data_IF_742384753122
#
_entry.id   IF_742384753122
#
_cell.length_a   1.000
_cell.length_b   1.000
_cell.length_c   1.000
_cell.angle_alpha   90.00
_cell.angle_beta   90.00
_cell.angle_gamma   90.00
#
_symmetry.space_group_name_H-M   'P 1'
#
loop_
_entity.id
_entity.type
_entity.pdbx_description
1 polymer ?
#
# COMPACT_ATOMS: atom_id res chain seq x y z
N UNK A 1 -14.33 -6.85 15.63
CA UNK A 1 -14.18 -7.34 14.60
C UNK A 1 -14.03 -7.13 13.83
N UNK A 2 -14.78 -5.70 13.16
CA UNK A 2 -14.64 -5.60 11.38
C UNK A 2 -13.43 -4.47 12.14
N UNK A 3 -12.86 -3.32 13.03
CA UNK A 3 -11.90 -3.17 12.85
C UNK A 3 -10.57 -3.72 12.77
N UNK A 4 -10.18 -5.48 13.24
CA UNK A 4 -9.55 -6.10 13.27
C UNK A 4 -9.15 -6.51 11.77
N UNK A 5 -10.80 -6.70 11.19
CA UNK A 5 -10.62 -7.20 9.78
C UNK A 5 -9.89 -6.30 8.79
N UNK A 6 -10.43 -4.84 8.96
CA UNK A 6 -9.26 -3.71 8.43
C UNK A 6 -7.97 -3.36 8.52
N UNK A 7 -7.41 -3.71 10.06
CA UNK A 7 -6.06 -3.84 10.25
C UNK A 7 -5.35 -5.23 9.46
N UNK A 8 -6.01 -5.99 9.47
CA UNK A 8 -5.29 -7.31 8.26
C UNK A 8 -5.35 -7.27 7.08
N UNK A 9 -6.36 -7.11 6.75
CA UNK A 9 -6.59 -6.21 5.23
C UNK A 9 -5.45 -5.33 4.85
N UNK A 10 -5.60 -4.15 5.76
CA UNK A 10 -4.67 -2.79 5.31
C UNK A 10 -3.46 -3.82 5.57
N UNK A 11 -2.39 -4.54 6.70
CA UNK A 11 -1.59 -4.87 6.48
C UNK A 11 -1.14 -5.95 5.25
N UNK A 12 -1.93 -6.74 5.17
CA UNK A 12 -1.92 -7.75 3.75
C UNK A 12 -1.67 -6.72 2.37
N UNK A 13 -2.57 -5.52 2.32
CA UNK A 13 -2.35 -5.22 0.85
C UNK A 13 -1.44 -4.31 0.92
N UNK A 14 -0.96 -3.45 2.11
CA UNK A 14 0.41 -2.97 2.11
C UNK A 14 1.71 -3.89 1.89
N UNK A 15 1.81 -5.21 1.88
CA UNK A 15 2.63 -6.11 1.41
C UNK A 15 2.55 -6.37 0.35
N UNK A 16 1.31 -6.89 0.16
CA UNK A 16 1.07 -7.40 -1.48
C UNK A 16 1.59 -5.91 -2.71
N UNK A 17 1.15 -4.64 -2.58
CA UNK A 17 1.49 -3.76 -2.48
C UNK A 17 3.27 -3.77 -3.48
N UNK A 18 4.12 -3.33 -1.66
CA UNK A 18 5.22 -3.52 -1.64
C UNK A 18 5.74 -4.33 -2.94
N UNK A 19 5.41 -5.83 -2.41
CA UNK A 19 6.06 -7.10 -3.78
C UNK A 19 5.75 -6.54 -4.91
N UNK A 20 4.35 -5.97 -4.95
CA UNK A 20 4.30 -5.22 -6.73
C UNK A 20 5.21 -4.49 -7.35
N UNK A 21 5.77 -3.20 -6.26
CA UNK A 21 6.69 -2.52 -6.65
C UNK A 21 7.79 -3.06 -6.38
N UNK A 22 8.19 -3.67 -5.81
CA UNK A 22 9.48 -4.64 -5.84
C UNK A 22 9.93 -5.24 -7.43
N UNK A 23 8.44 -6.28 -7.67
CA UNK A 23 8.63 -6.69 -8.67
C UNK A 23 9.04 -5.45 -10.34
N UNK A 24 8.14 -4.36 -9.75
CA UNK A 24 8.29 -3.48 -10.95
C UNK A 24 9.68 -2.63 -11.07
N UNK A 25 10.31 -2.59 -10.16
CA UNK A 25 11.54 -1.90 -9.98
C UNK A 25 12.42 -2.79 -10.59
N UNK A 26 12.43 -4.29 -10.43
CA UNK A 26 13.27 -5.41 -10.51
C UNK A 26 13.00 -5.57 -12.49
N UNK A 27 11.89 -6.22 -12.60
CA UNK A 27 11.59 -5.78 -14.36
C UNK A 27 11.72 -4.99 -15.11
N UNK A 28 11.53 -3.58 -14.74
CA UNK A 28 11.61 -2.23 -14.89
C UNK A 28 13.55 -1.89 -15.58
N UNK A 29 14.11 -2.92 -14.24
CA UNK A 29 15.80 -2.36 -14.33
C UNK A 29 16.03 -0.87 -13.40
N UNK A 30 14.82 -0.65 -12.71
CA UNK A 30 14.90 0.95 -12.07
C UNK A 30 16.70 0.74 -11.42
N UNK A 31 17.15 1.97 -11.30
CA UNK A 31 18.38 2.14 -10.77
C UNK A 31 17.82 2.30 -9.30
N UNK A 32 18.68 1.58 -7.80
CA UNK A 32 18.77 1.43 -6.66
C UNK A 32 18.58 3.13 -6.47
N UNK A 33 19.22 4.43 -6.72
CA UNK A 33 18.74 5.58 -6.50
C UNK A 33 17.80 5.97 -6.38
N UNK A 34 16.82 5.98 -7.84
CA UNK A 34 15.57 6.36 -8.19
C UNK A 34 14.38 5.20 -7.61
N UNK A 35 14.55 4.03 -6.70
CA UNK A 35 13.33 3.27 -6.38
C UNK A 35 12.99 3.87 -5.08
N UNK A 36 13.77 4.56 -4.06
CA UNK A 36 13.18 5.03 -2.58
C UNK A 36 11.71 6.18 -3.38
N UNK A 37 12.12 6.96 -4.22
CA UNK A 37 10.76 7.77 -4.73
C UNK A 37 10.08 6.62 -5.18
N UNK A 38 9.67 5.98 -5.70
CA UNK A 38 9.06 4.70 -6.56
C UNK A 38 8.12 4.82 -4.99
N UNK A 39 8.89 3.78 -4.02
CA UNK A 39 8.33 2.87 -3.01
C UNK A 39 7.47 4.54 -1.83
N UNK A 40 8.21 5.47 -1.75
CA UNK A 40 7.39 6.36 -1.23
C UNK A 40 6.38 7.08 -1.69
N UNK A 41 6.24 7.03 -3.24
CA UNK A 41 5.02 7.74 -4.20
C UNK A 41 3.97 6.86 -3.77
N UNK A 42 4.16 4.99 -4.04
CA UNK A 42 3.45 4.47 -3.85
C UNK A 42 2.85 3.92 -1.88
N UNK A 43 3.46 3.91 -1.52
CA UNK A 43 3.23 3.77 -0.42
C UNK A 43 2.38 5.16 0.12
N UNK A 44 2.60 6.58 0.08
CA UNK A 44 1.13 7.38 0.39
C UNK A 44 -0.25 7.35 -0.44
N UNK A 45 0.26 6.97 -1.57
CA UNK A 45 -0.70 6.94 -2.12
C UNK A 45 -1.48 5.24 -2.05
N UNK A 46 -1.10 4.45 -1.39
CA UNK A 46 -1.43 2.94 -0.66
C UNK A 46 -2.35 3.54 0.80
N UNK A 47 -0.97 4.46 1.72
CA UNK A 47 -1.86 4.87 2.51
C UNK A 47 -2.97 5.61 2.57
N UNK A 48 -3.10 6.96 1.89
CA UNK A 48 -3.98 7.40 1.46
C UNK A 48 -5.51 6.52 1.04
N UNK A 49 -5.32 5.25 0.09
CA UNK A 49 -6.38 4.61 0.04
C UNK A 49 -6.95 3.72 0.87
N UNK A 50 -6.01 3.16 2.17
CA UNK A 50 -6.50 2.43 3.09
C UNK A 50 -6.87 3.44 4.01
N UNK A 51 -6.16 4.53 3.77
CA UNK A 51 -7.66 5.66 4.98
C UNK A 51 -8.59 6.09 4.76
N UNK A 52 -8.75 6.62 3.52
CA UNK A 52 -10.17 6.42 2.91
C UNK A 52 -11.31 5.20 3.03
N UNK A 53 -10.58 3.74 2.82
CA UNK A 53 -11.15 2.28 2.69
C UNK A 53 -11.42 2.42 4.52
N UNK A 54 -10.61 2.70 5.30
CA UNK A 54 -11.05 3.05 6.65
C UNK A 54 -12.15 4.21 7.18
N UNK A 55 -12.37 4.89 6.56
CA UNK A 55 -13.52 5.98 7.03
C UNK A 55 -14.58 5.49 6.08
N UNK A 56 -14.45 5.25 5.39
CA UNK A 56 -15.96 4.49 4.77
C UNK A 56 -16.21 3.41 5.05
N UNK A 57 -15.58 2.68 5.98
CA UNK A 57 -15.76 1.34 6.58
C UNK A 57 -16.54 2.08 8.25
N UNK A 58 -16.06 2.83 8.56
CA UNK A 58 -16.59 3.45 10.12
C UNK A 58 -17.69 4.31 9.84
N UNK A 59 -17.61 4.88 8.98
CA UNK A 59 -18.95 5.74 8.04
C UNK A 59 -20.18 5.28 7.80
N UNK A 60 -19.90 4.52 6.76
CA UNK A 60 -20.94 3.77 5.89
C UNK A 60 -21.55 2.43 7.10
N UNK A 61 -21.00 1.48 7.86
CA UNK A 61 -20.73 0.85 8.81
C UNK A 61 -21.69 0.74 9.68
#
# INVERSE_FOLDING_TARGET
>A
MLLLSVILFSVFYLFQINRMTFALCERREIPEEKQPKIYRTVNILITILLFSFYLEVITAG
#
